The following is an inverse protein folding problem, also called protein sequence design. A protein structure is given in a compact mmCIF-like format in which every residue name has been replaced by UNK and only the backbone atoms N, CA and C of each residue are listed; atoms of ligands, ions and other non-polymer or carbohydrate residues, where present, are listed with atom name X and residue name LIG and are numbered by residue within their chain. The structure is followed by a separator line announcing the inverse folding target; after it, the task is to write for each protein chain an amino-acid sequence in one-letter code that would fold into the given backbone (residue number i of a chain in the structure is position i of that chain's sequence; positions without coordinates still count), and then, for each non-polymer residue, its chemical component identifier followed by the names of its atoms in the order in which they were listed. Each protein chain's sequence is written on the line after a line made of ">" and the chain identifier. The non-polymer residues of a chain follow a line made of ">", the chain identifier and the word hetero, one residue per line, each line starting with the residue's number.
data_IF_370834045485
#
_entry.id   IF_370834045485
#
_cell.length_a   1.000
_cell.length_b   1.000
_cell.length_c   1.000
_cell.angle_alpha   90.00
_cell.angle_beta   90.00
_cell.angle_gamma   90.00
#
_symmetry.space_group_name_H-M   'P 1'
#
loop_
_entity.id
_entity.type
_entity.pdbx_description
1 polymer ?
#
# COMPACT_ATOMS: atom_id res chain seq x y z
N UNK A 1 -6.90 -1.49 -6.93
CA UNK A 1 -6.45 -3.39 -6.71
C UNK A 1 -4.76 -3.22 -6.88
N UNK A 2 -4.16 -3.68 -6.31
CA UNK A 2 -2.95 -4.20 -6.22
C UNK A 2 -3.02 -5.29 -7.27
N UNK A 3 -2.09 -6.08 -8.00
CA UNK A 3 -1.82 -6.59 -8.59
C UNK A 3 -1.37 -7.88 -7.64
N UNK A 4 -2.04 -9.43 -8.21
CA UNK A 4 -1.70 -10.31 -7.19
C UNK A 4 -0.09 -10.22 -7.04
N UNK A 5 0.67 -10.25 -7.95
CA UNK A 5 2.04 -10.58 -7.78
C UNK A 5 3.20 -9.48 -6.96
N UNK A 6 1.99 -8.33 -6.88
CA UNK A 6 2.69 -7.00 -5.62
C UNK A 6 2.10 -7.80 -4.40
N UNK A 7 1.48 -8.15 -4.43
CA UNK A 7 0.26 -8.88 -3.27
C UNK A 7 1.49 -9.63 -2.74
N UNK A 8 1.40 -10.97 -3.50
CA UNK A 8 2.95 -11.91 -3.46
C UNK A 8 4.27 -11.34 -2.61
N UNK A 9 4.66 -10.28 -3.91
CA UNK A 9 5.62 -9.50 -3.21
C UNK A 9 5.57 -8.59 -1.54
N UNK A 10 4.39 -8.27 -1.39
CA UNK A 10 3.93 -7.65 -0.09
C UNK A 10 3.89 -8.91 1.35
N UNK A 11 3.23 -10.05 0.73
CA UNK A 11 3.61 -10.92 1.58
C UNK A 11 5.26 -11.96 1.68
N UNK A 12 5.99 -11.47 0.53
CA UNK A 12 7.24 -11.84 1.16
C UNK A 12 7.73 -10.96 1.80
N UNK A 13 8.38 -9.55 2.25
CA UNK A 13 8.33 -8.65 2.77
C UNK A 13 7.77 -8.74 4.25
N UNK A 14 6.71 -9.18 4.45
CA UNK A 14 5.91 -9.85 5.45
C UNK A 14 6.84 -10.83 5.97
N UNK A 15 6.55 -11.76 5.38
CA UNK A 15 7.01 -13.15 6.21
C UNK A 15 8.93 -12.93 5.97
N UNK A 16 9.70 -11.88 5.42
CA UNK A 16 10.92 -11.97 5.65
C UNK A 16 11.01 -10.94 7.09
N UNK A 17 10.02 -10.45 7.39
CA UNK A 17 9.92 -9.09 8.54
C UNK A 17 10.66 -8.13 8.42
N UNK A 18 10.79 -7.38 6.92
CA UNK A 18 11.47 -6.85 6.21
C UNK A 18 10.76 -5.27 6.93
N UNK A 19 11.25 -4.33 7.70
CA UNK A 19 10.44 -3.09 8.03
C UNK A 19 10.49 -1.97 6.96
N UNK A 20 8.91 -2.16 6.14
CA UNK A 20 8.28 -1.91 4.76
C UNK A 20 8.23 -0.33 5.04
N UNK A 21 7.62 0.39 6.19
CA UNK A 21 7.88 1.98 6.33
C UNK A 21 9.14 2.46 6.76
N UNK A 22 10.13 2.19 6.73
CA UNK A 22 11.15 2.75 7.42
C UNK A 22 12.23 2.88 5.97
N UNK A 23 11.55 3.41 5.04
CA UNK A 23 12.47 3.85 4.07
C UNK A 23 11.76 5.43 3.45
N UNK A 24 12.63 6.14 2.74
CA UNK A 24 12.74 7.59 2.42
C UNK A 24 11.68 7.23 1.13
N UNK A 25 11.66 6.15 0.33
CA UNK A 25 11.51 6.25 -0.81
C UNK A 25 9.46 5.74 -0.01
N UNK A 26 9.06 5.96 0.55
CA UNK A 26 7.83 5.46 1.47
C UNK A 26 7.51 6.55 2.11
N UNK A 27 7.88 7.12 1.93
CA UNK A 27 7.55 8.50 3.02
C UNK A 27 6.19 9.26 2.75
N UNK A 28 5.71 9.40 1.67
CA UNK A 28 4.64 9.85 1.14
C UNK A 28 3.87 8.77 0.35
N UNK A 29 3.53 6.99 0.83
CA UNK A 29 3.14 5.86 0.34
C UNK A 29 1.44 6.19 0.85
N UNK A 30 1.19 6.62 2.15
CA UNK A 30 -0.17 6.84 2.95
C UNK A 30 -0.58 7.51 1.83
N UNK A 31 -0.69 9.01 1.75
CA UNK A 31 -1.15 9.99 0.83
C UNK A 31 -1.61 9.74 -0.90
N UNK A 32 -0.16 9.07 -1.30
CA UNK A 32 -0.10 8.32 -2.72
C UNK A 32 -1.28 7.47 -2.60
N UNK A 33 -1.20 6.34 -1.72
CA UNK A 33 -2.52 4.90 -2.10
C UNK A 33 -3.91 5.74 -2.27
N UNK A 34 -4.03 6.89 -0.93
CA UNK A 34 -5.70 7.40 -1.07
C UNK A 34 -5.65 8.64 -1.99
N UNK A 35 -4.66 9.15 -2.54
CA UNK A 35 -5.01 10.18 -3.67
C UNK A 35 -4.98 9.90 -4.81
N UNK A 36 -3.83 8.84 -5.25
CA UNK A 36 -2.77 8.54 -6.45
C UNK A 36 -3.29 7.33 -6.70
N UNK A 37 -4.75 6.84 -6.57
CA UNK A 37 -4.85 5.01 -7.24
C UNK A 37 -5.25 5.57 -8.87
N UNK A 38 -4.92 4.77 -9.37
CA UNK A 38 -5.05 4.36 -10.64
C UNK A 38 -6.97 3.79 -10.90
N UNK A 39 -7.44 4.54 -11.63
CA UNK A 39 -9.21 3.90 -12.21
C UNK A 39 -8.64 2.53 -13.08
N UNK A 40 -8.95 1.83 -13.42
CA UNK A 40 -9.05 1.07 -15.09
C UNK A 40 -10.15 1.96 -16.05
N UNK A 41 -9.53 2.12 -17.06
CA UNK A 41 -9.83 3.03 -18.39
C UNK A 41 -10.89 1.73 -19.21
N UNK A 42 -10.49 0.27 -19.19
CA UNK A 42 -11.01 -0.53 -19.72
C UNK A 42 -11.24 -1.93 -18.93
N UNK A 43 -11.72 -2.90 -19.93
CA UNK A 43 -11.33 -3.97 -19.10
C UNK A 43 -10.47 -5.10 -19.12
N UNK A 44 -10.34 -5.42 -17.58
CA UNK A 44 -8.74 -5.74 -17.63
C UNK A 44 -8.87 -7.33 -16.82
N UNK A 45 -8.87 -8.54 -17.23
CA UNK A 45 -9.23 -9.85 -16.68
C UNK A 45 -7.39 -10.31 -16.17
N UNK A 46 -7.40 -10.31 -15.16
CA UNK A 46 -6.57 -11.01 -14.23
C UNK A 46 -6.53 -12.62 -14.01
N UNK A 47 -6.06 -13.30 -14.22
CA UNK A 47 -6.18 -15.02 -13.49
C UNK A 47 -4.16 -15.09 -13.10
N UNK A 48 -4.62 -15.34 -12.05
CA UNK A 48 -3.43 -15.68 -11.13
C UNK A 48 -3.90 -16.72 -10.58
N UNK A 49 -3.03 -17.61 -10.07
CA UNK A 49 -2.47 -18.95 -8.90
C UNK A 49 -1.23 -19.07 -7.88
N UNK A 50 -1.27 -19.51 -6.81
CA UNK A 50 -0.11 -19.90 -6.44
C UNK A 50 0.24 -21.32 -6.37
N UNK A 51 0.79 -21.83 -7.43
CA UNK A 51 0.52 -23.54 -7.75
C UNK A 51 1.57 -24.22 -6.56
N UNK A 52 2.50 -23.63 -6.01
CA UNK A 52 2.74 -23.64 -4.76
C UNK A 52 3.49 -23.40 -4.07
N UNK A 53 3.73 -23.34 -2.58
CA UNK A 53 3.79 -21.99 -1.48
C UNK A 53 5.18 -21.02 -1.69
N UNK A 54 5.76 -21.37 -3.15
CA UNK A 54 7.32 -21.03 -2.85
C UNK A 54 7.02 -19.89 -4.79
N UNK A 55 6.23 -20.85 -5.52
CA UNK A 55 5.37 -20.57 -6.56
C UNK A 55 4.48 -19.93 -7.24
N UNK A 56 4.24 -18.50 -7.86
CA UNK A 56 3.38 -18.17 -8.20
C UNK A 56 3.09 -17.62 -9.89
N UNK A 57 1.94 -17.79 -10.82
CA UNK A 57 2.21 -17.65 -12.08
C UNK A 57 0.65 -16.24 -12.20
N UNK A 58 0.56 -15.78 -12.58
CA UNK A 58 -0.86 -14.52 -13.23
C UNK A 58 -0.45 -14.51 -14.62
N UNK A 59 -1.53 -14.26 -15.09
CA UNK A 59 -2.12 -14.25 -16.79
C UNK A 59 -2.61 -12.94 -16.52
N UNK A 60 -2.20 -11.90 -17.47
CA UNK A 60 -3.24 -10.97 -17.65
C UNK A 60 -3.42 -10.19 -18.82
N UNK A 61 -4.97 -9.78 -19.49
CA UNK A 61 -5.52 -9.82 -20.18
C UNK A 61 -6.46 -8.86 -20.63
N UNK A 62 -6.14 -7.95 -21.74
CA UNK A 62 -6.62 -6.05 -21.79
C UNK A 62 -6.81 -6.40 -22.65
N UNK A 63 -7.72 -5.63 -23.12
CA UNK A 63 -8.60 -4.92 -24.21
C UNK A 63 -8.23 -3.62 -24.96
N UNK A 64 -7.07 -3.49 -24.68
CA UNK A 64 -6.30 -2.12 -25.38
C UNK A 64 -5.82 -2.48 -26.52
N UNK A 65 -6.80 -2.14 -27.81
CA UNK A 65 -6.25 -2.37 -29.13
C UNK A 65 -6.47 -3.59 -29.50
N UNK A 66 -5.49 -4.29 -29.37
CA UNK A 66 -4.88 -5.31 -29.89
C UNK A 66 -5.26 -6.05 -28.00
N UNK A 67 -5.93 -7.39 -28.31
CA UNK A 67 -5.13 -8.84 -27.00
C UNK A 67 -3.98 -8.33 -26.09
N UNK A 68 -4.02 -7.42 -25.35
CA UNK A 68 -2.93 -7.43 -24.69
C UNK A 68 -2.60 -8.13 -23.27
N UNK A 69 -1.41 -8.85 -23.16
CA UNK A 69 -1.72 -9.62 -22.12
C UNK A 69 0.05 -9.91 -21.78
N UNK A 70 0.03 -10.37 -20.55
CA UNK A 70 1.07 -10.45 -19.54
C UNK A 70 1.32 -11.68 -18.79
N UNK A 71 2.83 -12.35 -19.12
CA UNK A 71 2.52 -13.51 -18.13
C UNK A 71 3.74 -13.23 -16.96
N UNK A 72 3.55 -13.57 -15.63
CA UNK A 72 3.87 -13.18 -14.79
C UNK A 72 4.53 -14.63 -14.32
N UNK A 73 5.68 -14.84 -13.35
CA UNK A 73 6.16 -15.75 -12.99
C UNK A 73 6.85 -15.66 -11.76
N UNK A 74 6.57 -16.10 -10.27
CA UNK A 74 7.45 -15.46 -8.73
C UNK A 74 7.50 -17.07 -8.17
N UNK A 75 9.07 -16.55 -8.10
CA UNK A 75 9.47 -17.96 -7.39
C UNK A 75 10.35 -17.52 -6.19
N UNK A 76 9.72 -17.98 -4.87
CA UNK A 76 10.34 -17.08 -3.16
C UNK A 76 11.12 -18.36 -2.60
N UNK A 77 11.90 -18.25 -1.99
CA UNK A 77 12.58 -19.23 -1.36
C UNK A 77 11.61 -19.60 0.24
N UNK A 78 11.47 -18.57 0.96
CA UNK A 78 10.65 -18.66 1.97
C UNK A 78 8.98 -19.06 1.42
N UNK A 79 8.12 -20.42 2.07
CA UNK A 79 7.35 -20.37 1.93
C UNK A 79 5.86 -19.69 2.57
N UNK A 80 5.28 -19.00 1.31
CA UNK A 80 4.29 -18.80 1.69
C UNK A 80 2.79 -19.22 2.73
N UNK A 81 3.16 -20.08 3.39
CA UNK A 81 1.96 -20.67 4.37
C UNK A 81 0.61 -19.78 4.57
N UNK A 82 1.05 -18.87 5.42
CA UNK A 82 -0.13 -17.84 6.22
C UNK A 82 -0.75 -16.55 5.09
N UNK A 83 -0.44 -16.91 3.92
CA UNK A 83 -0.88 -16.16 3.01
C UNK A 83 -2.08 -16.77 2.43
N UNK A 84 -3.08 -16.29 2.29
CA UNK A 84 -4.05 -16.99 1.44
C UNK A 84 -4.31 -16.65 -0.07
N UNK A 85 -4.00 -17.90 -1.03
CA UNK A 85 -3.67 -17.52 -2.15
C UNK A 85 -5.56 -17.75 -3.16
N UNK A 86 -6.16 -17.92 -2.54
CA UNK A 86 -7.84 -18.03 -2.83
C UNK A 86 -8.59 -16.78 -2.83
N UNK A 87 -8.97 -16.46 -3.70
CA UNK A 87 -9.63 -14.83 -4.31
C UNK A 87 -10.67 -14.78 -3.11
N UNK A 88 -11.39 -15.58 -2.68
CA UNK A 88 -12.20 -15.68 -1.67
C UNK A 88 -11.66 -15.46 -0.20
N UNK A 89 -10.68 -15.97 0.13
CA UNK A 89 -10.34 -15.69 1.01
C UNK A 89 -8.83 -14.74 1.44
N UNK A 90 -8.38 -13.95 0.47
CA UNK A 90 -7.48 -12.80 0.52
C UNK A 90 -8.35 -11.67 0.64
N UNK A 91 -8.01 -11.26 2.46
CA UNK A 91 -8.52 -10.07 3.17
C UNK A 91 -8.51 -8.76 1.80
N UNK A 92 -9.38 -8.16 1.49
CA UNK A 92 -9.17 -7.19 0.52
C UNK A 92 -8.20 -5.55 0.83
N UNK A 93 -8.40 -5.54 2.12
CA UNK A 93 -7.74 -4.41 3.30
C UNK A 93 -6.29 -4.83 2.78
N UNK A 94 -5.72 -5.86 2.40
CA UNK A 94 -4.39 -6.03 2.13
C UNK A 94 -4.01 -6.29 0.61
N UNK A 95 -5.04 -5.66 -0.60
CA UNK A 95 -4.84 -6.17 -1.56
C UNK A 95 -5.59 -4.88 -2.55
N UNK A 96 -5.87 -3.52 -1.54
CA UNK A 96 -6.39 -2.27 -1.49
C UNK A 96 -5.37 -1.52 -0.70
N UNK A 97 -4.60 -0.86 -1.87
CA UNK A 97 -3.55 0.41 -0.75
C UNK A 97 -4.63 1.49 0.06
N UNK A 98 -3.96 1.69 0.95
CA UNK A 98 -5.13 2.40 1.45
C UNK A 98 -4.43 3.03 2.91
N UNK A 99 -5.12 3.74 4.03
CA UNK A 99 -4.16 4.15 5.00
C UNK A 99 -3.84 3.71 5.60
N UNK A 100 -2.45 3.71 6.00
CA UNK A 100 -1.63 2.73 6.63
C UNK A 100 -0.74 3.55 8.06
N UNK A 101 -1.36 2.69 9.28
CA UNK A 101 -0.67 3.11 10.24
C UNK A 101 0.44 2.68 10.62
N UNK A 102 1.61 3.91 10.72
CA UNK A 102 2.78 3.99 11.15
C UNK A 102 3.35 2.94 12.18
N UNK A 103 3.86 1.93 12.50
CA UNK A 103 4.55 1.78 13.61
C UNK A 103 5.66 2.19 13.94
N UNK A 104 6.05 2.09 15.31
CA UNK A 104 7.91 2.58 16.01
C UNK A 104 8.21 1.63 15.03
N UNK A 105 9.70 1.84 14.84
CA UNK A 105 11.02 1.25 13.89
C UNK A 105 11.21 -0.03 15.26
N UNK A 106 11.39 -1.30 14.41
CA UNK A 106 11.68 -2.40 15.02
C UNK A 106 13.15 -2.53 14.87
N UNK A 107 13.76 -3.33 15.24
CA UNK A 107 15.35 -3.90 14.59
C UNK A 107 14.95 -4.84 13.50
N UNK A 108 15.69 -5.29 12.76
CA UNK A 108 15.52 -6.53 11.65
C UNK A 108 15.79 -7.57 12.95
N UNK A 109 14.96 -8.45 12.73
CA UNK A 109 15.19 -9.75 13.81
C UNK A 109 16.64 -10.51 12.82
N UNK A 110 17.10 -10.76 13.55
CA UNK A 110 18.70 -11.72 13.40
C UNK A 110 18.21 -12.97 12.94
N UNK A 111 18.66 -13.44 11.54
CA UNK A 111 18.29 -15.13 11.34
C UNK A 111 19.80 -15.57 11.82
N UNK A 112 19.46 -16.67 12.64
CA UNK A 112 20.56 -17.41 13.04
C UNK A 112 21.71 -17.77 11.64
N UNK A 113 22.78 -16.93 11.89
CA UNK A 113 23.77 -17.21 11.15
C UNK A 113 24.48 -18.49 11.98
N UNK A 114 24.57 -19.63 10.90
CA UNK A 114 25.30 -21.11 11.03
C UNK A 114 26.52 -21.12 12.23
N UNK A 115 27.28 -20.18 12.74
CA UNK A 115 28.00 -20.17 13.44
C UNK A 115 27.88 -19.38 14.89
N UNK A 116 26.48 -19.52 15.36
CA UNK A 116 25.87 -19.06 16.92
C UNK A 116 25.86 -20.54 17.61
N UNK A 117 26.63 -21.26 18.22
CA UNK A 117 26.23 -22.07 19.19
C UNK A 117 25.32 -21.41 20.50
N UNK A 118 24.76 -20.85 20.68
CA UNK A 118 23.79 -20.05 21.74
C UNK A 118 22.13 -20.82 21.23
N UNK A 119 22.31 -21.75 22.33
CA UNK A 119 21.09 -22.48 22.32
C UNK A 119 20.14 -21.07 23.08
N UNK A 120 19.70 -20.96 21.89
CA UNK A 120 17.67 -20.23 22.24
C UNK A 120 17.03 -21.30 21.96
N UNK A 121 15.77 -21.54 22.96
CA UNK A 121 14.59 -22.35 22.26
C UNK A 121 13.73 -22.46 21.13
N UNK A 122 13.88 -23.18 20.15
CA UNK A 122 13.04 -23.81 19.06
C UNK A 122 11.40 -23.74 19.54
N UNK A 123 11.10 -22.64 19.41
CA UNK A 123 9.36 -22.97 19.81
C UNK A 123 8.71 -22.24 18.60
N UNK A 124 8.14 -23.11 17.77
CA UNK A 124 7.70 -22.72 16.33
C UNK A 124 8.41 -21.93 15.14
N UNK A 125 9.31 -22.58 14.73
CA UNK A 125 9.48 -23.23 13.76
C UNK A 125 9.29 -24.64 13.02
N UNK A 126 8.22 -25.01 12.10
CA UNK A 126 8.07 -26.48 11.90
C UNK A 126 9.23 -27.21 10.90
N UNK A 127 9.02 -28.25 11.22
CA UNK A 127 10.16 -29.21 10.93
C UNK A 127 11.04 -29.61 9.54
N UNK A 128 10.37 -28.69 8.36
CA UNK A 128 10.72 -28.73 7.28
C UNK A 128 11.51 -27.39 6.59
N UNK A 129 11.70 -26.34 7.04
CA UNK A 129 12.79 -25.30 6.95
C UNK A 129 14.11 -25.38 7.08
N UNK A 130 14.88 -25.45 6.09
CA UNK A 130 16.05 -25.96 5.74
C UNK A 130 16.53 -24.62 6.70
N UNK A 131 17.29 -24.12 7.29
CA UNK A 131 17.68 -23.60 8.07
C UNK A 131 18.42 -22.12 7.43
N UNK A 132 19.11 -22.44 6.33
CA UNK A 132 20.49 -21.79 5.62
C UNK A 132 20.16 -21.40 4.40
N UNK A 133 19.11 -20.60 3.61
CA UNK A 133 18.61 -19.83 3.05
C UNK A 133 18.37 -18.52 3.16
N UNK A 134 18.80 -18.28 2.82
CA UNK A 134 18.71 -16.52 2.56
C UNK A 134 17.66 -16.28 1.65
N UNK A 135 16.63 -15.61 2.31
CA UNK A 135 15.22 -15.35 1.54
C UNK A 135 15.69 -14.26 0.38
N UNK A 136 14.58 -14.91 -0.69
CA UNK A 136 15.14 -14.98 -2.42
C UNK A 136 14.00 -14.62 -2.48
N UNK A 137 13.79 -14.01 -3.42
CA UNK A 137 12.29 -13.50 -4.38
C UNK A 137 12.59 -12.86 -5.83
N UNK A 138 12.66 -14.42 -6.76
CA UNK A 138 12.53 -14.00 -8.43
C UNK A 138 11.19 -13.62 -8.92
N UNK A 139 11.20 -12.67 -9.42
CA UNK A 139 10.00 -11.88 -10.29
C UNK A 139 9.97 -11.76 -11.85
N UNK A 140 9.51 -12.33 -12.96
CA UNK A 140 9.73 -11.96 -14.23
C UNK A 140 8.15 -11.86 -14.80
N UNK A 141 8.01 -10.63 -15.26
CA UNK A 141 6.91 -10.77 -16.41
C UNK A 141 7.03 -10.23 -17.47
N UNK A 142 6.49 -11.26 -18.70
CA UNK A 142 7.02 -10.85 -20.11
C UNK A 142 5.39 -10.05 -20.23
N UNK A 143 5.39 -9.13 -21.00
CA UNK A 143 4.54 -8.45 -21.67
C UNK A 143 4.26 -8.43 -23.29
N UNK A 144 3.04 -9.01 -23.73
CA UNK A 144 2.72 -9.54 -25.17
C UNK A 144 1.60 -9.17 -25.17
N UNK A 145 1.74 -8.16 -26.85
CA UNK A 145 2.12 -7.99 -28.42
C UNK A 145 3.19 -7.46 -28.37
N UNK A 146 3.61 -6.80 -29.65
CA UNK A 146 5.17 -5.96 -29.62
C UNK A 146 4.87 -4.67 -29.84
N UNK A 147 5.67 -4.32 -28.81
CA UNK A 147 6.86 -4.42 -28.51
C UNK A 147 6.79 -5.85 -26.90
N UNK A 148 7.79 -6.41 -27.55
CA UNK A 148 7.54 -7.37 -26.39
C UNK A 148 8.76 -7.02 -25.49
N UNK A 149 8.06 -6.75 -23.93
CA UNK A 149 9.24 -6.36 -22.90
C UNK A 149 8.97 -7.63 -22.28
N UNK A 150 10.69 -8.02 -21.38
CA UNK A 150 10.84 -8.54 -20.57
C UNK A 150 11.05 -7.94 -19.45
N UNK A 151 10.57 -7.72 -18.08
CA UNK A 151 10.84 -7.00 -16.61
C UNK A 151 11.23 -8.89 -16.08
N UNK A 152 12.47 -8.17 -15.30
CA UNK A 152 12.90 -8.75 -14.12
C UNK A 152 12.91 -8.42 -12.76
N UNK A 153 12.62 -9.23 -11.93
CA UNK A 153 12.74 -8.37 -10.79
C UNK A 153 13.53 -9.36 -9.39
N UNK A 154 14.40 -9.08 -9.04
CA UNK A 154 15.54 -9.91 -7.83
C UNK A 154 15.57 -9.11 -6.54
N UNK A 155 14.91 -10.03 -5.66
CA UNK A 155 15.20 -9.50 -4.25
C UNK A 155 16.17 -10.49 -3.53
N UNK A 156 16.80 -9.94 -2.74
CA UNK A 156 18.00 -10.77 -1.80
C UNK A 156 17.81 -10.35 -0.64
N UNK A 157 17.44 -10.48 0.47
CA UNK A 157 18.34 -10.36 1.81
C UNK A 157 19.85 -10.96 1.93
N UNK A 158 20.51 -10.03 1.86
CA UNK A 158 22.19 -10.08 1.86
C UNK A 158 22.66 -10.06 3.69
N UNK A 159 21.69 -9.67 4.37
CA UNK A 159 22.16 -9.92 6.28
C UNK A 159 20.76 -9.46 6.46
N UNK A 160 20.76 -9.48 8.34
CA UNK A 160 19.67 -8.93 8.92
C UNK A 160 19.26 -7.71 8.44
N UNK A 161 20.15 -6.53 8.51
CA UNK A 161 20.16 -4.97 8.02
C UNK A 161 19.98 -4.52 6.44
N UNK A 162 20.57 -5.69 5.59
CA UNK A 162 21.08 -5.37 4.12
C UNK A 162 20.05 -6.22 3.31
N UNK A 163 19.16 -5.75 2.39
CA UNK A 163 18.41 -6.01 0.82
C UNK A 163 18.84 -5.45 0.10
N UNK A 164 18.79 -6.63 -0.93
CA UNK A 164 19.10 -5.90 -2.33
C UNK A 164 18.43 -6.14 -3.54
N UNK A 165 18.11 -5.20 -4.20
CA UNK A 165 16.88 -5.03 -5.08
C UNK A 165 17.91 -5.38 -6.10
N UNK A 166 17.31 -6.11 -7.65
CA UNK A 166 17.56 -5.93 -8.88
C UNK A 166 16.78 -6.05 -9.56
N UNK A 167 16.03 -4.92 -10.20
CA UNK A 167 15.66 -4.83 -11.37
C UNK A 167 15.69 -4.67 -12.93
N UNK A 168 15.69 -5.63 -14.04
CA UNK A 168 15.71 -5.38 -15.59
C UNK A 168 14.59 -5.84 -15.86
N UNK A 169 14.87 -4.22 -16.72
CA UNK A 169 14.12 -4.62 -18.29
C UNK A 169 14.81 -4.03 -19.25
N UNK A 170 14.13 -4.98 -20.31
CA UNK A 170 14.76 -5.54 -21.61
C UNK A 170 13.04 -5.31 -22.71
N UNK A 171 13.60 -4.29 -23.89
CA UNK A 171 12.46 -4.27 -24.53
C UNK A 171 12.80 -4.29 -25.71
N UNK A 172 12.22 -4.88 -26.57
CA UNK A 172 12.27 -5.17 -27.90
C UNK A 172 11.56 -4.84 -28.93
N UNK A 173 11.90 -4.10 -29.47
CA UNK A 173 10.87 -3.06 -30.92
C UNK A 173 10.92 -4.07 -32.06
N UNK A 174 9.52 -4.14 -32.08
CA UNK A 174 8.90 -4.62 -33.61
C UNK A 174 9.87 -5.02 -35.16
N UNK A 175 10.64 -3.77 -35.36
CA UNK A 175 11.45 -3.39 -36.83
C UNK A 175 13.04 -3.83 -36.53
N UNK A 176 13.34 -3.73 -35.64
CA UNK A 176 15.09 -3.23 -35.45
C UNK A 176 15.76 -5.32 -35.27
N UNK A 177 16.88 -5.15 -36.06
CA UNK A 177 17.74 -6.22 -36.32
C UNK A 177 18.84 -6.43 -35.16
N UNK A 178 18.61 -4.61 -34.51
CA UNK A 178 19.99 -4.62 -33.49
C UNK A 178 19.29 -5.60 -32.02
N UNK A 179 20.85 -5.32 -31.55
CA UNK A 179 20.44 -6.23 -30.12
C UNK A 179 19.55 -5.38 -29.37
N UNK A 180 18.62 -5.73 -28.58
CA UNK A 180 17.60 -5.61 -27.65
C UNK A 180 18.24 -4.51 -26.44
N UNK A 181 17.48 -2.99 -26.11
CA UNK A 181 18.10 -2.84 -25.35
C UNK A 181 17.56 -3.11 -24.01
N UNK A 182 18.46 -2.97 -22.78
CA UNK A 182 18.26 -3.98 -21.62
C UNK A 182 18.51 -2.34 -21.04
N UNK A 183 18.05 -2.17 -19.75
CA UNK A 183 18.06 -1.48 -18.28
C UNK A 183 18.23 -1.97 -16.85
N UNK A 184 19.38 -1.97 -16.53
CA UNK A 184 19.62 -2.76 -14.94
C UNK A 184 19.40 -1.39 -13.76
N UNK A 185 18.76 -1.86 -13.25
CA UNK A 185 18.48 -1.10 -11.97
C UNK A 185 18.84 -1.49 -10.64
N UNK A 186 19.51 -1.34 -9.92
CA UNK A 186 20.28 -1.86 -8.68
C UNK A 186 20.04 -1.17 -7.46
N UNK A 187 19.22 -1.19 -6.68
CA UNK A 187 18.95 -0.87 -4.86
C UNK A 187 19.68 -1.75 -3.87
N UNK A 188 20.02 -1.31 -3.01
CA UNK A 188 20.58 -1.73 -1.45
C UNK A 188 20.22 -0.61 -0.86
N UNK A 189 19.17 -1.61 0.33
CA UNK A 189 18.75 -0.93 1.30
C UNK A 189 19.30 -1.47 2.78
N UNK A 190 19.51 -0.37 3.40
CA UNK A 190 20.33 -0.75 4.67
C UNK A 190 19.47 -0.18 5.95
N UNK A 191 18.64 -1.00 6.55
CA UNK A 191 18.11 -0.65 7.40
C UNK A 191 18.50 -0.98 9.26
N UNK A 192 18.38 -0.01 9.64
CA UNK A 192 18.75 -0.49 11.13
C UNK A 192 17.92 0.29 12.41
N UNK A 193 16.53 0.24 11.47
CA UNK A 193 15.37 1.12 12.50
C UNK A 193 15.40 2.29 13.05
N UNK A 194 16.53 2.96 13.21
CA UNK A 194 16.87 4.09 13.77
C UNK A 194 16.73 5.28 12.58
N UNK A 195 18.23 4.60 11.73
CA UNK A 195 18.18 5.26 10.66
C UNK A 195 18.08 3.97 9.18
N UNK A 196 17.60 4.40 8.24
CA UNK A 196 17.65 3.90 6.85
C UNK A 196 18.56 5.07 6.00
N UNK A 197 19.37 3.60 4.96
CA UNK A 197 20.03 4.32 3.83
C UNK A 197 19.83 3.28 2.47
N UNK A 198 19.49 4.18 1.66
CA UNK A 198 19.33 3.37 0.44
C UNK A 198 20.15 3.96 -0.89
N UNK A 199 20.75 3.35 -1.56
CA UNK A 199 21.77 3.34 -2.73
C UNK A 199 20.95 2.71 -3.79
N UNK A 200 21.21 3.57 -4.97
CA UNK A 200 20.78 3.39 -6.04
C UNK A 200 21.33 3.74 -7.35
N UNK A 201 21.33 2.57 -8.55
CA UNK A 201 21.99 2.64 -9.60
C UNK A 201 21.62 2.34 -10.57
N UNK A 202 21.43 2.88 -11.69
CA UNK A 202 20.15 2.90 -12.76
C UNK A 202 21.56 2.58 -14.27
N UNK A 203 21.98 1.42 -14.98
CA UNK A 203 22.48 1.48 -16.04
C UNK A 203 22.16 2.55 -17.37
N UNK A 204 20.98 2.80 -17.16
CA UNK A 204 20.37 3.57 -18.43
C UNK A 204 21.29 4.91 -19.05
N UNK A 205 21.51 5.88 -17.89
CA UNK A 205 21.29 6.89 -17.59
C UNK A 205 23.11 7.19 -16.70
N UNK A 206 23.47 6.10 -16.24
CA UNK A 206 24.30 5.78 -15.33
C UNK A 206 24.17 6.72 -13.95
N UNK A 207 22.97 6.93 -13.52
CA UNK A 207 22.40 7.25 -12.45
C UNK A 207 22.99 6.62 -11.26
N UNK A 208 23.44 7.22 -10.29
CA UNK A 208 23.35 7.05 -8.86
C UNK A 208 22.72 8.35 -8.09
N UNK A 209 22.09 7.51 -7.25
CA UNK A 209 20.97 8.06 -5.87
C UNK A 209 21.57 7.34 -4.51
N UNK A 210 21.07 8.18 -4.03
CA UNK A 210 21.38 8.09 -2.37
C UNK A 210 19.76 8.81 -1.57
N UNK A 211 19.75 7.87 -0.53
CA UNK A 211 18.31 7.96 0.14
C UNK A 211 18.66 7.96 1.77
N UNK A 212 18.51 8.84 2.42
CA UNK A 212 18.49 8.26 3.89
C UNK A 212 17.24 8.90 4.42
N UNK A 213 17.24 8.53 5.48
CA UNK A 213 16.11 8.91 6.72
C UNK A 213 15.95 8.16 8.43
N UNK A 214 16.00 8.89 8.70
CA UNK A 214 16.27 8.93 10.22
C UNK A 214 15.08 9.48 10.99
N UNK A 215 14.65 8.75 11.81
CA UNK A 215 13.65 8.51 13.00
C UNK A 215 14.29 8.98 14.54
N UNK A 216 13.80 10.16 14.55
CA UNK A 216 13.41 10.81 15.71
C UNK A 216 13.09 10.05 17.01
N UNK A 217 13.69 9.81 18.21
CA UNK A 217 12.94 9.16 18.73
C UNK A 217 14.35 7.73 20.18
N UNK A 218 13.89 7.03 20.69
CA UNK A 218 14.43 6.33 21.66
C UNK A 218 15.02 5.15 20.39
N UNK A 219 16.45 5.20 20.58
CA UNK A 219 17.21 4.27 19.93
C UNK A 219 16.69 2.40 20.36
N UNK A 220 16.22 1.64 19.06
CA UNK A 220 15.38 0.51 19.65
C UNK A 220 16.70 -0.48 19.72
N UNK A 221 18.03 -0.15 19.52
CA UNK A 221 18.95 -0.84 19.81
C UNK A 221 19.23 -1.27 21.06
N UNK A 222 18.70 0.33 21.75
CA UNK A 222 19.21 0.34 23.44
C UNK A 222 18.45 -0.18 24.39
N UNK A 223 17.19 -0.94 24.06
CA UNK A 223 16.43 -1.52 24.93
C UNK A 223 16.96 -3.39 24.71
N UNK A 224 17.45 -4.01 23.95
CA UNK A 224 17.87 -5.08 24.24
C UNK A 224 19.00 -5.07 25.02
N UNK A 225 20.17 -4.09 25.31
CA UNK A 225 20.81 -4.06 26.00
C UNK A 225 20.55 -4.00 27.54
N UNK A 226 19.50 -4.32 27.91
CA UNK A 226 18.97 -4.55 29.26
C UNK A 226 18.94 -3.45 30.23
N UNK A 227 19.24 -2.28 29.83
CA UNK A 227 18.84 -1.27 30.56
C UNK A 227 17.46 -1.24 31.18
N UNK A 228 17.83 -1.27 33.15
CA UNK A 228 16.37 -1.72 33.99
C UNK A 228 15.74 -0.20 33.69
N UNK A 229 16.45 1.07 33.51
CA UNK A 229 15.32 2.69 33.10
C UNK A 229 14.83 2.66 32.14
N UNK A 230 15.12 1.95 31.15
CA UNK A 230 14.34 1.87 29.71
C UNK A 230 12.64 1.64 29.92
N UNK A 231 12.41 0.36 30.81
CA UNK A 231 11.10 -1.01 30.69
C UNK A 231 10.03 0.38 31.48
N UNK A 232 10.73 1.79 31.96
CA UNK A 232 9.57 2.51 32.47
C UNK A 232 9.16 3.83 31.40
N UNK A 233 9.71 3.67 30.08
CA UNK A 233 9.96 4.29 28.99
C UNK A 233 8.60 4.72 28.74
N UNK A 234 7.23 5.89 28.81
CA UNK A 234 6.08 6.28 28.49
C UNK A 234 6.11 5.73 26.63
N UNK A 235 5.33 5.19 26.24
CA UNK A 235 5.01 4.75 25.00
C UNK A 235 5.15 5.94 24.13
N UNK A 236 6.10 6.02 22.76
CA UNK A 236 5.81 6.78 22.09
C UNK A 236 4.67 7.20 21.43
N UNK A 237 3.81 8.41 22.09
CA UNK A 237 3.00 8.94 21.35
C UNK A 237 2.64 9.44 19.35
N UNK A 238 4.20 9.84 19.28
CA UNK A 238 4.05 10.59 17.84
C UNK A 238 5.99 9.97 17.55
N UNK A 239 6.08 9.89 16.17
CA UNK A 239 6.89 9.53 15.50
C UNK A 239 7.63 10.75 14.59
N UNK A 240 8.32 11.36 14.94
CA UNK A 240 8.97 12.19 13.36
C UNK A 240 10.28 11.67 12.74
N UNK A 241 9.92 11.63 11.77
CA UNK A 241 11.03 11.06 10.49
C UNK A 241 11.70 12.51 9.57
N UNK A 242 12.91 12.09 9.43
CA UNK A 242 12.90 13.26 8.55
C UNK A 242 14.53 12.75 7.91
N UNK A 243 14.17 12.77 6.17
CA UNK A 243 15.22 12.32 5.47
C UNK A 243 15.47 13.25 4.26
N UNK A 244 16.08 12.54 3.49
CA UNK A 244 16.66 13.24 2.09
C UNK A 244 17.05 12.45 1.39
N UNK A 245 16.96 12.43 -0.35
CA UNK A 245 17.93 11.83 -1.44
C UNK A 245 18.28 12.80 -2.29
N UNK A 246 19.46 12.27 -2.95
CA UNK A 246 19.94 12.98 -3.49
C UNK A 246 20.26 11.92 -5.01
N UNK A 247 20.22 12.64 -6.11
CA UNK A 247 20.56 11.98 -7.80
C UNK A 247 21.36 12.57 -8.42
N UNK A 248 22.45 11.74 -9.25
CA UNK A 248 23.28 12.30 -9.83
C UNK A 248 23.70 11.68 -10.99
N UNK A 249 23.77 11.43 -12.35
CA UNK A 249 23.73 11.29 -13.40
C UNK A 249 25.08 12.21 -14.03
N UNK A 250 26.05 11.40 -14.41
CA UNK A 250 27.14 11.88 -15.10
C UNK A 250 27.32 11.94 -16.84
N UNK A 251 26.38 11.42 -17.28
CA UNK A 251 25.55 10.98 -18.29
C UNK A 251 24.88 12.51 -18.71
N UNK A 252 24.19 12.57 -18.26
CA UNK A 252 22.66 13.84 -18.53
C UNK A 252 23.42 14.87 -17.86
N UNK A 253 24.20 14.74 -16.60
CA UNK A 253 24.56 15.83 -15.99
C UNK A 253 23.80 16.50 -14.98
N UNK A 254 22.71 15.64 -14.75
CA UNK A 254 21.38 16.46 -13.89
C UNK A 254 21.72 15.69 -12.43
N UNK A 255 21.46 16.56 -11.64
CA UNK A 255 21.45 16.36 -10.10
C UNK A 255 19.86 16.71 -9.68
N UNK A 256 19.59 15.73 -8.87
CA UNK A 256 18.19 15.75 -8.21
C UNK A 256 18.75 16.09 -6.60
N UNK A 257 17.99 16.76 -5.92
CA UNK A 257 17.79 16.77 -4.37
C UNK A 257 16.46 16.66 -4.05
N UNK A 258 15.94 16.20 -2.84
CA UNK A 258 15.25 16.18 -2.45
C UNK A 258 14.80 16.38 -0.93
N UNK A 259 14.02 16.78 0.19
CA UNK A 259 14.08 16.66 1.80
C UNK A 259 12.43 16.22 2.36
N UNK A 260 12.81 15.55 2.88
CA UNK A 260 11.49 14.91 3.20
C UNK A 260 11.26 14.85 4.99
N UNK A 261 10.09 15.31 5.45
CA UNK A 261 9.71 15.24 6.81
C UNK A 261 8.41 14.71 6.94
N UNK A 262 8.53 13.72 7.99
CA UNK A 262 7.03 12.96 8.31
C UNK A 262 6.69 13.15 9.60
N UNK A 263 5.88 13.47 10.25
CA UNK A 263 5.19 13.14 11.65
C UNK A 263 3.89 12.23 11.59
N UNK A 264 3.73 10.90 12.57
CA UNK A 264 2.98 9.91 12.35
C UNK A 264 2.98 9.64 13.74
N UNK A 265 0.94 9.99 14.00
CA UNK A 265 0.63 9.31 15.28
C UNK A 265 1.03 8.09 15.67
N UNK A 266 1.65 7.67 17.13
CA UNK A 266 1.79 5.89 16.84
C UNK A 266 0.48 5.16 17.70
N UNK A 267 -0.06 4.28 17.41
CA UNK A 267 -0.95 3.13 17.80
C UNK A 267 -0.96 3.32 19.31
N UNK A 268 0.15 3.58 20.04
CA UNK A 268 -0.38 3.80 21.54
C UNK A 268 -0.63 5.08 22.12
N UNK A 269 -0.74 5.59 21.18
CA UNK A 269 -1.53 7.35 21.78
C UNK A 269 -2.91 7.21 21.17
N UNK A 270 -3.38 5.97 20.69
CA UNK A 270 -5.11 6.16 20.30
C UNK A 270 -5.68 5.01 21.28
N UNK A 271 -4.52 4.28 22.05
CA UNK A 271 -5.52 3.40 23.09
C UNK A 271 -5.42 3.97 24.07
N UNK A 272 -5.17 4.90 24.52
CA UNK A 272 -5.89 5.91 25.77
C UNK A 272 -6.45 6.97 25.87
N UNK A 273 -7.84 7.21 26.88
CA UNK A 273 -8.92 7.65 26.35
C UNK A 273 -9.34 9.04 25.73
N UNK A 274 -7.68 9.70 25.58
CA UNK A 274 -8.07 10.97 24.74
C UNK A 274 -8.28 11.07 23.34
N UNK A 275 -9.38 9.90 22.85
CA UNK A 275 -9.67 10.56 21.90
C UNK A 275 -8.91 11.28 20.32
N UNK A 276 -8.05 10.64 19.97
CA UNK A 276 -7.26 11.70 18.80
C UNK A 276 -7.39 10.29 17.84
N UNK A 277 -7.52 10.88 16.66
CA UNK A 277 -7.18 10.11 15.48
C UNK A 277 -5.86 9.85 14.97
N UNK A 278 -5.98 8.67 14.36
CA UNK A 278 -4.35 8.18 13.83
C UNK A 278 -3.82 9.85 12.62
N UNK A 279 -3.04 10.50 12.53
CA UNK A 279 -3.16 11.40 11.07
C UNK A 279 -1.46 10.67 11.14
N UNK A 280 -1.01 11.03 9.77
CA UNK A 280 0.21 10.99 9.21
C UNK A 280 0.37 12.64 8.45
N UNK A 281 1.24 13.40 9.07
CA UNK A 281 1.63 14.48 8.01
C UNK A 281 3.55 14.50 7.31
N UNK A 282 2.93 14.40 6.25
CA UNK A 282 4.64 14.84 5.35
C UNK A 282 4.65 15.95 4.84
N UNK A 283 5.87 16.45 4.59
CA UNK A 283 6.16 17.95 4.11
C UNK A 283 7.50 17.21 2.84
N UNK A 284 7.35 17.18 1.81
CA UNK A 284 8.40 16.97 0.50
C UNK A 284 9.08 18.73 0.43
N UNK A 285 9.97 18.38 0.15
CA UNK A 285 10.80 19.94 -0.92
C UNK A 285 11.98 19.64 -1.25
N UNK A 286 11.80 20.44 -2.52
CA UNK A 286 12.76 19.84 -3.93
C UNK A 286 13.50 21.50 -4.18
N UNK A 287 14.20 21.72 -3.55
CA UNK A 287 14.27 23.27 -3.67
C UNK A 287 15.63 23.91 -4.86
N UNK A 288 15.63 22.42 -5.67
CA UNK A 288 16.22 22.65 -7.22
C UNK A 288 14.87 23.15 -8.09
N UNK A 289 14.01 22.81 -7.86
CA UNK A 289 12.60 23.10 -8.37
C UNK A 289 11.62 23.91 -7.95
N UNK A 290 11.92 24.40 -6.79
CA UNK A 290 11.51 25.12 -6.02
C UNK A 290 10.06 24.78 -5.66
N UNK A 291 10.01 23.44 -5.83
CA UNK A 291 8.58 22.73 -5.32
C UNK A 291 8.09 22.58 -3.91
N UNK A 292 7.07 22.32 -3.00
CA UNK A 292 6.87 21.70 -1.58
C UNK A 292 5.75 21.23 -1.82
N UNK A 293 5.51 20.40 -1.27
CA UNK A 293 4.50 19.23 -1.25
C UNK A 293 3.89 19.10 0.39
N UNK A 294 3.04 19.26 0.66
CA UNK A 294 2.39 18.96 2.14
C UNK A 294 1.44 18.01 1.99
N UNK A 295 0.75 16.86 2.86
CA UNK A 295 0.22 15.91 3.09
C UNK A 295 -0.13 15.70 4.41
N UNK A 296 -1.74 16.07 4.58
CA UNK A 296 -2.12 15.76 5.80
C UNK A 296 -3.36 14.15 5.68
N UNK A 297 -3.11 13.28 5.93
CA UNK A 297 -3.94 11.88 5.68
C UNK A 297 -4.37 11.83 7.18
N UNK A 298 -5.41 11.69 7.62
CA UNK A 298 -6.37 10.82 8.94
C UNK A 298 -6.85 9.53 9.02
N UNK A 299 -6.99 9.07 9.26
CA UNK A 299 -8.49 8.06 9.98
C UNK A 299 -8.94 8.61 10.90
N UNK A 300 -10.12 8.90 10.59
CA UNK A 300 -11.51 9.02 11.06
C UNK A 300 -12.16 8.34 12.03
N UNK A 301 -12.10 7.01 11.30
CA UNK A 301 -12.54 5.83 11.54
C UNK A 301 -12.10 4.57 11.04
N UNK A 302 -11.89 3.18 11.50
CA UNK A 302 -11.65 2.24 11.05
C UNK A 302 -12.12 1.69 9.86
N UNK A 303 -12.62 2.37 9.44
CA UNK A 303 -13.24 2.18 7.64
C UNK A 303 -13.53 3.43 7.13
N UNK A 304 -12.84 4.56 7.65
CA UNK A 304 -13.15 5.89 7.13
C UNK A 304 -11.63 6.94 7.36
N UNK A 305 -10.78 6.78 5.97
CA UNK A 305 -9.67 7.48 5.77
C UNK A 305 -10.01 8.97 4.87
N UNK A 306 -9.20 10.14 5.33
CA UNK A 306 -9.01 11.35 3.85
C UNK A 306 -7.59 11.38 4.24
N UNK A 307 -7.66 12.32 2.85
CA UNK A 307 -5.72 12.35 2.59
C UNK A 307 -6.47 14.05 2.00
N UNK A 308 -5.34 15.08 2.51
CA UNK A 308 -5.49 16.18 1.37
C UNK A 308 -3.68 16.15 0.92
N UNK A 309 -3.88 16.69 -0.04
CA UNK A 309 -2.02 17.06 -0.57
C UNK A 309 -2.48 18.60 -1.10
N UNK A 310 -1.73 19.19 -0.45
CA UNK A 310 -1.52 20.55 -0.99
C UNK A 310 -0.03 20.82 -1.33
N UNK A 311 0.74 21.07 -2.98
CA UNK A 311 1.61 21.17 -3.58
C UNK A 311 1.79 23.32 -3.89
N UNK A 312 2.75 23.64 -4.01
CA UNK A 312 3.10 25.23 -3.99
C UNK A 312 4.32 24.54 -4.64
N UNK A 313 4.42 25.81 -5.52
CA UNK A 313 6.07 26.01 -6.68
C UNK A 313 6.39 27.43 -5.99
N UNK A 314 7.51 27.61 -5.56
CA UNK A 314 7.54 28.62 -5.34
C UNK A 314 7.90 29.74 -6.25
N UNK A 315 9.11 29.52 -7.64
CA UNK A 315 9.49 29.88 -8.32
C UNK A 315 8.02 30.29 -9.29
N UNK A 316 7.04 29.63 -9.43
CA UNK A 316 6.13 29.76 -10.26
C UNK A 316 4.62 30.15 -9.85
N UNK A 317 4.74 30.46 -8.52
CA UNK A 317 3.68 31.15 -7.60
C UNK A 317 2.41 30.26 -7.85
N UNK A 318 2.33 28.68 -8.00
CA UNK A 318 1.00 28.23 -8.56
C UNK A 318 1.03 26.95 -7.37
N UNK A 319 -0.26 27.03 -7.21
CA UNK A 319 -0.83 25.64 -6.05
C UNK A 319 -2.16 24.78 -6.47
N UNK A 320 -1.38 24.01 -6.39
CA UNK A 320 -2.27 22.17 -6.51
C UNK A 320 -2.87 22.19 -5.17
N UNK A 321 -4.40 21.93 -4.98
CA UNK A 321 -4.94 21.34 -4.13
C UNK A 321 -5.66 19.72 -4.48
N UNK A 322 -5.25 18.44 -3.94
CA UNK A 322 -6.12 17.55 -3.97
C UNK A 322 -6.44 16.99 -2.48
N UNK A 323 -8.18 16.94 -2.93
CA UNK A 323 -8.53 16.05 -1.40
C UNK A 323 -9.13 14.53 -1.74
N UNK A 324 -8.89 13.66 -0.97
CA UNK A 324 -9.37 12.30 -1.33
C UNK A 324 -9.52 11.55 -0.35
N UNK A 325 -10.60 10.50 0.40
CA UNK A 325 -11.65 10.28 1.21
C UNK A 325 -11.49 8.91 0.48
N UNK A 326 -11.41 7.52 1.75
CA UNK A 326 -11.44 6.11 1.82
C UNK A 326 -12.58 5.81 2.53
N UNK A 327 -13.73 4.73 1.66
CA UNK A 327 -14.80 4.27 2.74
C UNK A 327 -15.21 3.04 2.75
N UNK A 328 -14.25 2.03 3.39
CA UNK A 328 -14.74 0.35 3.51
C UNK A 328 -16.64 0.20 4.74
N UNK A 329 -16.50 -0.68 3.15
CA UNK A 329 -18.45 -0.99 3.49
C UNK A 329 -18.32 -2.38 3.69
N UNK A 330 -18.32 -2.64 4.81
CA UNK A 330 -18.70 -3.78 5.28
C UNK A 330 -20.22 -4.26 4.63
N UNK A 331 -20.50 -5.17 3.87
CA UNK A 331 -21.90 -5.71 4.05
C UNK A 331 -21.97 -6.41 4.83
N UNK A 332 -22.85 -6.22 5.67
CA UNK A 332 -23.71 -7.71 6.58
C UNK A 332 -24.16 -8.27 5.71
N UNK A 333 -23.95 -9.86 5.67
CA UNK A 333 -24.42 -10.93 5.47
C UNK A 333 -26.04 -10.87 5.63
N UNK A 334 -26.59 -10.68 4.74
CA UNK A 334 -28.16 -10.79 5.53
C UNK A 334 -28.42 -12.05 6.53
N UNK A 335 -27.89 -12.62 7.49
CA UNK A 335 -28.20 -13.29 8.40
C UNK A 335 -29.90 -13.76 8.39
N UNK A 336 -29.97 -15.05 8.42
CA UNK A 336 -31.86 -14.98 8.17
C UNK A 336 -32.21 -13.94 9.41
N UNK A 337 -33.01 -13.58 8.86
CA UNK A 337 -34.22 -12.83 9.62
C UNK A 337 -34.81 -13.84 10.68
N UNK A 338 -34.13 -13.74 12.19
CA UNK A 338 -35.07 -14.88 13.13
C UNK A 338 -35.20 -12.97 13.89
N UNK A 339 -36.08 -12.44 14.08
CA UNK A 339 -36.68 -11.38 14.85
C UNK A 339 -36.92 -11.99 16.54
N UNK A 340 -36.93 -11.39 17.28
CA UNK A 340 -36.38 -10.07 17.69
C UNK A 340 -35.63 -10.15 19.03
N UNK A 341 -33.98 -9.91 19.08
CA UNK A 341 -33.94 -8.89 20.59
C UNK A 341 -32.95 -8.06 19.74
N UNK A 342 -33.87 -6.57 20.06
CA UNK A 342 -32.94 -4.98 19.50
C UNK A 342 -31.49 -5.08 20.15
N UNK A 343 -30.59 -5.31 19.87
CA UNK A 343 -29.75 -5.03 19.91
C UNK A 343 -28.83 -3.59 19.11
N UNK A 344 -28.77 -3.14 20.06
CA UNK A 344 -28.84 -1.40 19.23
C UNK A 344 -27.96 -0.43 18.66
N UNK A 345 -28.12 -1.12 17.76
CA UNK A 345 -27.11 -0.29 16.43
C UNK A 345 -27.03 1.32 16.37
N UNK A 346 -27.55 1.92 17.32
CA UNK A 346 -27.72 3.16 17.66
C UNK A 346 -27.02 3.64 18.98
N UNK A 347 -26.11 2.97 19.76
CA UNK A 347 -25.54 3.01 21.38
C UNK A 347 -24.53 4.25 21.02
N UNK A 348 -23.82 4.13 20.18
CA UNK A 348 -23.15 4.83 19.79
C UNK A 348 -23.25 6.65 18.88
N UNK A 349 -24.53 6.52 18.72
CA UNK A 349 -24.73 7.81 18.15
C UNK A 349 -25.35 8.38 19.73
N UNK A 350 -26.03 7.71 20.40
CA UNK A 350 -27.19 7.89 21.79
C UNK A 350 -25.70 8.42 23.15
N UNK A 351 -24.64 7.81 22.84
CA UNK A 351 -23.32 8.42 23.60
C UNK A 351 -23.17 9.64 23.28
N UNK A 352 -22.75 10.02 21.74
CA UNK A 352 -22.69 10.79 21.28
C UNK A 352 -23.72 12.38 21.50
N UNK A 353 -24.70 12.18 21.33
CA UNK A 353 -26.05 13.02 21.90
C UNK A 353 -26.08 13.23 23.20
N UNK A 354 -25.50 12.37 24.35
CA UNK A 354 -25.50 12.92 25.60
C UNK A 354 -26.60 12.88 26.09
N UNK A 355 -27.56 11.58 26.02
CA UNK A 355 -28.62 10.94 26.28
C UNK A 355 -28.60 9.73 27.58
N UNK A 356 -29.33 10.65 28.85
CA UNK A 356 -28.47 9.09 30.18
C UNK A 356 -29.20 8.15 29.87
N UNK A 357 -28.44 6.93 29.98
CA UNK A 357 -28.94 5.48 29.42
C UNK A 357 -29.40 5.09 30.99
N UNK A 358 -30.68 5.74 31.47
CA UNK A 358 -31.34 4.85 32.46
C UNK A 358 -33.18 4.52 31.73
N UNK A 359 -32.73 3.25 31.43
CA UNK A 359 -33.98 2.27 31.63
C UNK A 359 -33.69 0.99 30.77
N UNK A 360 -33.74 0.10 31.71
CA UNK A 360 -33.73 -1.26 31.61
C UNK A 360 -32.48 -1.89 31.81
N UNK A 361 -32.27 -2.54 33.09
CA UNK A 361 -31.94 -3.27 33.95
C UNK A 361 -32.21 -4.66 33.88
N UNK A 362 -31.81 -5.56 33.38
CA UNK A 362 -32.39 -7.05 33.40
C UNK A 362 -31.00 -7.96 33.84
N UNK A 363 -31.08 -8.51 34.90
CA UNK A 363 -29.98 -9.53 35.74
C UNK A 363 -28.75 -10.55 34.18
N UNK A 364 -27.74 -10.41 34.86
CA UNK A 364 -27.11 -11.61 33.86
C UNK A 364 -27.21 -13.34 35.37
N UNK A 365 -27.52 -13.63 35.12
CA UNK A 365 -27.58 -15.07 35.84
C UNK A 365 -27.83 -16.04 35.75
N UNK A 366 -26.26 -17.03 35.12
CA UNK A 366 -26.50 -18.15 34.09
C UNK A 366 -26.54 -18.43 32.77
N UNK A 367 -24.88 -19.01 32.27
CA UNK A 367 -24.99 -19.90 31.29
C UNK A 367 -23.98 -19.76 30.97
N UNK A 368 -22.70 -20.19 31.32
CA UNK A 368 -21.82 -20.94 31.12
C UNK A 368 -21.98 -22.56 31.07
N UNK A 369 -21.85 -22.65 29.35
CA UNK A 369 -21.49 -23.96 29.24
C UNK A 369 -21.86 -24.06 27.62
N UNK A 370 -20.71 -24.71 26.83
CA UNK A 370 -20.83 -24.65 25.03
C UNK A 370 -20.77 -23.98 24.46
N UNK A 371 -19.27 -23.77 24.00
CA UNK A 371 -18.90 -22.90 22.67
C UNK A 371 -17.85 -24.03 22.48
N UNK A 372 -17.95 -25.19 21.66
CA UNK A 372 -16.78 -25.92 20.89
C UNK A 372 -16.51 -24.95 19.92
N UNK A 373 -15.16 -24.69 19.68
CA UNK A 373 -14.65 -24.61 18.81
C UNK A 373 -14.83 -25.37 17.45
N UNK A 374 -15.34 -25.46 16.51
CA UNK A 374 -15.91 -25.18 15.34
C UNK A 374 -15.42 -23.45 14.36
N UNK A 375 -14.99 -23.81 13.41
CA UNK A 375 -14.31 -22.76 12.40
C UNK A 375 -14.56 -21.08 12.46
N UNK A 376 -14.10 -20.50 12.58
CA UNK A 376 -14.05 -19.04 12.25
C UNK A 376 -14.34 -18.84 10.78
N UNK A 377 -15.20 -19.73 9.69
CA UNK A 377 -14.67 -19.36 8.52
C UNK A 377 -16.54 -19.01 8.26
N UNK A 378 -16.85 -17.55 8.78
CA UNK A 378 -18.06 -17.25 8.10
C UNK A 378 -17.43 -15.99 7.94
N UNK A 379 -17.52 -15.36 6.21
CA UNK A 379 -17.97 -14.15 5.81
C UNK A 379 -17.46 -12.57 5.87
N UNK A 380 -16.67 -12.77 5.09
CA UNK A 380 -15.95 -11.74 4.73
C UNK A 380 -16.57 -11.57 3.12
N UNK A 381 -17.87 -11.98 2.79
CA UNK A 381 -18.33 -12.54 1.51
C UNK A 381 -18.51 -11.23 0.59
N UNK A 382 -18.59 -10.46 1.51
CA UNK A 382 -19.05 -8.57 0.89
C UNK A 382 -18.27 -7.36 1.19
N UNK A 383 -17.22 -7.58 1.70
CA UNK A 383 -16.34 -6.55 1.48
C UNK A 383 -16.29 -5.50 0.35
N UNK A 384 -16.11 -4.40 0.59
CA UNK A 384 -16.23 -3.36 -0.38
C UNK A 384 -15.72 -1.91 -0.16
N UNK A 385 -15.12 -1.56 -0.71
CA UNK A 385 -14.48 0.48 -0.73
C UNK A 385 -15.06 0.56 -1.69
N UNK A 386 -14.59 2.37 -1.44
CA UNK A 386 -15.15 3.29 -2.27
C UNK A 386 -14.05 4.34 -1.85
N UNK A 387 -13.44 4.63 -3.06
CA UNK A 387 -12.59 6.02 -2.70
C UNK A 387 -12.43 7.06 -4.01
N UNK A 388 -12.61 7.77 -3.60
CA UNK A 388 -12.84 9.07 -4.10
C UNK A 388 -11.91 10.47 -3.93
N UNK A 389 -11.34 10.80 -5.61
CA UNK A 389 -10.31 11.98 -5.57
C UNK A 389 -11.23 12.97 -5.97
N UNK A 390 -10.81 14.51 -5.41
CA UNK A 390 -11.31 15.58 -6.35
C UNK A 390 -10.09 16.57 -6.33
N UNK A 391 -9.73 16.98 -7.25
CA UNK A 391 -9.25 17.85 -7.69
C UNK A 391 -9.43 19.42 -7.48
N UNK A 392 -8.41 20.49 -7.77
CA UNK A 392 -8.51 21.66 -7.72
C UNK A 392 -9.69 21.95 -9.44
N UNK A 393 -9.23 21.64 -10.10
CA UNK A 393 -9.68 21.44 -11.47
C UNK A 393 -10.85 21.23 -11.48
N UNK A 394 -11.64 20.56 -10.32
CA UNK A 394 -13.09 20.05 -9.88
C UNK A 394 -12.86 18.43 -10.80
N UNK A 395 -12.03 18.11 -11.11
CA UNK A 395 -11.65 16.61 -11.59
C UNK A 395 -12.12 15.71 -10.58
N UNK A 396 -13.26 14.91 -10.90
CA UNK A 396 -13.28 14.03 -10.02
C UNK A 396 -13.08 12.25 -10.15
N UNK A 397 -12.32 11.53 -9.68
CA UNK A 397 -12.03 10.15 -9.80
C UNK A 397 -13.03 9.62 -8.73
N UNK A 398 -13.32 8.54 -8.90
CA UNK A 398 -14.09 7.59 -8.38
C UNK A 398 -13.23 6.19 -8.20
N UNK A 399 -13.56 5.23 -7.59
CA UNK A 399 -12.89 3.92 -7.52
C UNK A 399 -13.69 3.03 -6.74
N UNK A 400 -14.83 1.98 -7.25
CA UNK A 400 -14.89 1.05 -6.00
C UNK A 400 -14.34 -0.35 -6.84
N UNK A 401 -14.00 -0.72 -5.32
CA UNK A 401 -13.40 -2.17 -5.51
C UNK A 401 -13.62 -2.91 -4.56
N UNK A 402 -14.10 -4.61 -4.55
CA UNK A 402 -15.30 -5.55 -3.92
C UNK A 402 -15.06 -6.68 -4.15
N UNK A 403 -15.61 -7.59 -3.76
CA UNK A 403 -15.42 -8.87 -4.07
C UNK A 403 -17.12 -9.31 -4.08
N UNK A 404 -16.62 -10.02 -5.39
CA UNK A 404 -18.11 -10.67 -5.62
C UNK A 404 -17.63 -12.13 -5.84
N UNK A 405 -18.40 -12.99 -5.09
CA UNK A 405 -18.24 -14.39 -5.16
C UNK A 405 -16.64 -14.70 -4.98
N UNK A 406 -15.92 -15.39 -5.73
CA UNK A 406 -14.46 -15.71 -5.96
C UNK A 406 -13.73 -14.31 -6.75
N UNK A 407 -14.39 -13.48 -7.32
CA UNK A 407 -13.93 -12.59 -8.20
C UNK A 407 -13.71 -11.66 -7.56
N UNK A 408 -12.59 -10.80 -7.51
CA UNK A 408 -12.43 -9.42 -6.69
C UNK A 408 -12.00 -8.40 -7.81
N UNK A 409 -13.37 -7.36 -8.27
CA UNK A 409 -13.70 -6.45 -9.03
C UNK A 409 -13.23 -5.29 -8.74
N UNK A 410 -12.68 -4.23 -9.49
CA UNK A 410 -12.44 -2.71 -9.31
C UNK A 410 -12.61 -1.93 -10.94
N UNK A 411 -13.49 -1.14 -10.56
CA UNK A 411 -14.50 -0.73 -10.80
C UNK A 411 -14.17 1.31 -11.02
N UNK A 412 -13.47 1.66 -12.14
CA UNK A 412 -12.85 3.19 -11.92
C UNK A 412 -13.91 4.27 -12.57
N UNK A 413 -14.07 5.08 -12.67
CA UNK A 413 -15.33 6.29 -13.38
C UNK A 413 -13.87 7.80 -12.94
N UNK A 414 -13.96 8.47 -13.63
CA UNK A 414 -12.99 10.02 -13.79
C UNK A 414 -14.59 10.72 -15.04
N UNK A 415 -14.59 11.79 -13.85
CA UNK A 415 -15.33 12.72 -14.40
C UNK A 415 -14.26 14.16 -14.34
N UNK A 416 -14.57 15.30 -15.44
CA UNK A 416 -14.42 16.45 -14.86
C UNK A 416 -15.22 17.37 -16.03
N UNK A 417 -15.26 18.73 -15.80
CA UNK A 417 -15.58 19.45 -16.52
C UNK A 417 -15.33 19.08 -18.00
N UNK A 418 -16.84 19.69 -19.11
CA UNK A 418 -16.45 19.24 -20.41
C UNK A 418 -15.74 20.95 -20.81
N UNK A 419 -14.59 20.54 -21.30
CA UNK A 419 -14.14 21.50 -22.25
C UNK A 419 -15.05 21.71 -23.31
N UNK A 420 -15.38 23.08 -23.25
CA UNK A 420 -16.24 23.68 -24.83
C UNK A 420 -15.12 23.65 -25.59
N UNK A 421 -15.55 22.22 -26.74
CA UNK A 421 -14.91 22.80 -27.58
C UNK A 421 -14.84 23.34 -29.03
N UNK A 422 -14.17 24.32 -28.84
CA UNK A 422 -14.97 25.34 -29.90
C UNK A 422 -14.89 24.33 -31.56
N UNK A 423 -15.70 24.03 -32.01
CA UNK A 423 -16.31 23.65 -33.21
C UNK A 423 -17.58 23.26 -33.65
N UNK A 424 -18.71 23.88 -33.23
CA UNK A 424 -20.26 23.27 -33.74
C UNK A 424 -20.96 24.79 -34.08
N UNK A 425 -20.43 25.31 -35.43
CA UNK A 425 -21.36 26.88 -34.73
C UNK A 425 -23.46 26.25 -35.80
N UNK A 426 -23.60 25.90 -34.11
CA UNK A 426 -25.37 25.81 -34.21
C UNK A 426 -25.69 26.20 -32.59
N UNK A 427 -26.03 27.57 -32.76
CA UNK A 427 -27.91 28.02 -32.14
C UNK A 427 -27.40 27.88 -30.63
N UNK A 428 -27.51 29.39 -30.11
CA UNK A 428 -27.49 29.52 -28.78
C UNK A 428 -29.19 29.82 -28.10
N UNK A 429 -29.53 29.01 -27.58
CA UNK A 429 -30.79 28.87 -26.25
C UNK A 429 -30.66 27.88 -25.34
N UNK A 430 -29.97 28.42 -24.06
CA UNK A 430 -30.92 28.75 -22.70
C UNK A 430 -29.39 29.39 -21.19
N UNK A 431 -30.09 30.20 -20.92
CA UNK A 431 -29.07 30.79 -19.77
C UNK A 431 -29.67 29.75 -18.32
N UNK A 432 -28.46 28.94 -17.85
CA UNK A 432 -28.58 28.53 -16.43
C UNK A 432 -27.59 27.70 -16.60
N UNK A 433 -26.66 28.72 -15.61
CA UNK A 433 -24.90 27.98 -15.48
C UNK A 433 -25.35 26.51 -14.21
N UNK A 434 -24.99 25.47 -15.22
CA UNK A 434 -24.19 24.05 -14.19
C UNK A 434 -23.38 23.56 -15.82
N UNK A 435 -22.07 24.05 -15.08
CA UNK A 435 -20.61 23.31 -15.81
C UNK A 435 -21.11 22.16 -16.46
N UNK A 436 -21.21 22.09 -17.97
CA UNK A 436 -21.56 20.51 -18.57
C UNK A 436 -20.46 19.83 -17.65
N UNK A 437 -20.74 18.90 -16.98
CA UNK A 437 -19.68 17.54 -17.11
C UNK A 437 -19.29 16.11 -17.77
N UNK A 438 -18.50 15.87 -17.80
CA UNK A 438 -17.86 14.74 -19.50
C UNK A 438 -17.52 13.76 -18.47
N UNK A 439 -18.08 12.73 -18.96
CA UNK A 439 -17.19 11.59 -19.08
C UNK A 439 -15.70 11.30 -19.72
N UNK A 440 -14.45 11.20 -19.05
CA UNK A 440 -13.00 10.90 -18.74
C UNK A 440 -12.76 9.52 -19.03
N UNK A 441 -13.23 8.97 -18.27
CA UNK A 441 -12.79 7.29 -18.51
C UNK A 441 -13.52 6.78 -17.50
N UNK A 442 -13.63 5.28 -18.00
CA UNK A 442 -14.82 4.61 -17.54
C UNK A 442 -14.17 2.57 -17.26
N UNK A 443 -13.95 1.88 -16.47
CA UNK A 443 -13.17 0.92 -16.68
C UNK A 443 -13.60 -0.07 -15.59
N UNK A 444 -13.68 -1.21 -15.74
CA UNK A 444 -13.20 -2.49 -14.87
C UNK A 444 -12.50 -3.59 -15.35
N UNK A 445 -11.83 -3.73 -13.68
CA UNK A 445 -10.45 -5.02 -13.77
C UNK A 445 -11.30 -6.00 -13.01
N UNK A 446 -11.14 -7.22 -13.41
CA UNK A 446 -11.81 -8.35 -12.96
C UNK A 446 -10.41 -9.33 -12.35
N UNK A 447 -9.96 -9.60 -11.44
CA UNK A 447 -9.46 -10.51 -10.71
C UNK A 447 -9.50 -11.94 -10.00
N UNK A 448 -8.80 -12.89 -10.56
CA UNK A 448 -9.42 -13.83 -10.12
C UNK A 448 -8.20 -14.71 -9.27
N UNK A 449 -8.01 -15.80 -8.73
CA UNK A 449 -7.05 -16.03 -7.42
C UNK A 449 -7.21 -17.09 -7.42
N UNK A 450 -6.74 -17.98 -7.62
CA UNK A 450 -7.19 -19.46 -7.59
C UNK A 450 -5.58 -20.41 -6.23
#
# INVERSE_FOLDING_TARGET
>A
MCDFMDYIQLAFYDASKWNRDNSYSRLTTTANDLLDFSTPERLKVNLSSLSTPHFATTYTLGTVGLIDGSISYLFTTIPLHNTPSRSSLIPLRNLVPGYRQIYPPSIPIEYPTANDHSSVPAAVCSKEDNPKTKPTLLHATLHLPPPTTLTGLFIRRLSSTTQLSLAVCSSRAPASKSAPQATLLTQIFHDTGKYSSEFLFSTDNALLGFKGLWNFGPDPRKTRRGDPASQRSRPLLSLLSAGGEVYYSPVSSVVGLSTGLRFATLPAATENAHSAFPYTLTLTLTPLTGSMSTTYSLLASPNLAFSSRFGFNVYSWESEMVAGCELWRRSESRSQKIYPSAVDNLAWARLKMGVPATAVSVNPENELSHIQMEGHNSSHASDSVIKVRIDQSWNIRALWEGRVKELLISAGVALGPASRSTLSYASPVAPGGLSSYGWKSVGVSVLYAS
#
